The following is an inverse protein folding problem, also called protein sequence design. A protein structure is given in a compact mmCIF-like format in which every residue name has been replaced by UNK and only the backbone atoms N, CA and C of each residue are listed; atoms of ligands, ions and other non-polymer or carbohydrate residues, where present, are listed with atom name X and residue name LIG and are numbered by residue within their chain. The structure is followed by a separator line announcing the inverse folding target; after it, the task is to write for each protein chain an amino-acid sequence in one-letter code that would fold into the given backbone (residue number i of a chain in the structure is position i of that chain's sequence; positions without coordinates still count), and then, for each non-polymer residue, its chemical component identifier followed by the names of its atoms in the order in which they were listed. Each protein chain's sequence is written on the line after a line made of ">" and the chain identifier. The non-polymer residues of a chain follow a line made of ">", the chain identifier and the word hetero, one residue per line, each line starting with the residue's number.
data_IF_113372645839
#
_entry.id   IF_113372645839
#
_cell.length_a   1.000
_cell.length_b   1.000
_cell.length_c   1.000
_cell.angle_alpha   90.00
_cell.angle_beta   90.00
_cell.angle_gamma   90.00
#
_symmetry.space_group_name_H-M   'P 1'
#
loop_
_entity.id
_entity.type
_entity.pdbx_description
1 polymer ?
#
# COMPACT_ATOMS: atom_id res chain seq x y z
N UNK A 1 -41.42 -9.23 -3.48
CA UNK A 1 -39.83 -8.40 -3.06
C UNK A 1 -40.08 -9.87 -1.55
N UNK A 2 -38.65 -9.91 -1.80
CA UNK A 2 -38.06 -10.92 -0.26
C UNK A 2 -38.07 -9.74 0.87
N UNK A 3 -37.94 -9.96 1.63
CA UNK A 3 -38.04 -9.13 3.03
C UNK A 3 -36.38 -8.86 2.87
N UNK A 4 -35.28 -9.61 2.73
CA UNK A 4 -34.28 -9.30 2.70
C UNK A 4 -33.89 -8.00 1.19
N UNK A 5 -34.60 -8.13 0.28
CA UNK A 5 -34.88 -7.37 -0.66
C UNK A 5 -35.07 -5.84 -0.49
N UNK A 6 -36.41 -5.93 0.55
CA UNK A 6 -37.04 -4.55 1.27
C UNK A 6 -35.97 -4.14 2.17
N UNK A 7 -35.50 -4.65 2.77
CA UNK A 7 -34.44 -4.11 4.01
C UNK A 7 -33.23 -3.50 2.96
N UNK A 8 -32.76 -4.58 2.42
CA UNK A 8 -31.37 -3.53 1.43
C UNK A 8 -32.25 -2.24 0.71
N UNK A 9 -33.04 -2.10 0.05
CA UNK A 9 -33.94 -0.98 -0.56
C UNK A 9 -33.86 0.12 0.50
N UNK A 10 -34.11 0.09 1.65
CA UNK A 10 -34.61 0.71 2.56
C UNK A 10 -32.91 1.29 3.07
N UNK A 11 -32.25 0.39 3.09
CA UNK A 11 -30.86 0.96 3.66
C UNK A 11 -30.02 2.31 2.37
N UNK A 12 -30.14 1.21 1.47
CA UNK A 12 -29.82 2.21 0.32
C UNK A 12 -30.50 3.38 -0.21
N UNK A 13 -31.74 3.85 0.31
CA UNK A 13 -32.67 4.95 0.32
C UNK A 13 -31.70 5.81 1.49
N UNK A 14 -31.86 4.77 2.69
CA UNK A 14 -31.16 5.88 3.81
C UNK A 14 -29.75 6.37 3.38
N UNK A 15 -29.23 5.57 3.13
CA UNK A 15 -27.40 6.25 2.28
C UNK A 15 -27.84 7.54 1.53
N UNK A 16 -28.84 7.30 0.63
CA UNK A 16 -28.84 8.53 -0.01
C UNK A 16 -29.51 9.65 0.13
N UNK A 17 -30.07 9.57 1.56
CA UNK A 17 -30.79 10.75 2.32
C UNK A 17 -29.22 11.06 3.14
N UNK A 18 -28.47 10.34 2.97
CA UNK A 18 -27.12 11.08 3.92
C UNK A 18 -25.96 11.69 3.01
N UNK A 19 -26.23 11.45 1.99
CA UNK A 19 -25.27 12.31 1.00
C UNK A 19 -24.40 13.27 1.61
N UNK A 20 -24.94 14.22 1.59
CA UNK A 20 -24.43 15.59 2.40
C UNK A 20 -23.73 15.33 3.83
N UNK A 21 -24.00 14.60 4.63
CA UNK A 21 -23.64 14.22 5.80
C UNK A 21 -22.43 13.31 5.59
N UNK A 22 -21.98 12.50 4.58
CA UNK A 22 -21.36 11.56 4.30
C UNK A 22 -19.73 12.31 3.38
N UNK A 23 -20.22 13.13 2.48
CA UNK A 23 -19.63 14.23 2.14
C UNK A 23 -18.90 15.25 3.21
N UNK A 24 -19.42 15.99 4.06
CA UNK A 24 -19.10 16.36 5.07
C UNK A 24 -18.32 15.69 6.07
N UNK A 25 -18.69 14.89 6.42
CA UNK A 25 -17.86 13.41 7.34
C UNK A 25 -16.44 13.54 6.24
N UNK A 26 -16.33 13.04 5.18
CA UNK A 26 -15.06 12.69 4.70
C UNK A 26 -14.69 14.02 5.07
N UNK A 27 -14.92 15.57 4.01
CA UNK A 27 -14.51 16.87 4.14
C UNK A 27 -13.51 16.95 5.78
N UNK A 28 -13.94 16.87 6.58
CA UNK A 28 -13.76 17.25 7.78
C UNK A 28 -12.58 16.06 8.72
N UNK A 29 -12.77 15.02 7.59
CA UNK A 29 -11.56 14.32 8.27
C UNK A 29 -10.71 14.49 7.55
N UNK A 30 -10.80 14.62 6.34
CA UNK A 30 -9.39 15.53 5.17
C UNK A 30 -8.57 16.45 5.94
N UNK A 31 -9.56 17.37 6.39
CA UNK A 31 -8.66 19.06 7.16
C UNK A 31 -7.84 18.27 8.26
N UNK A 32 -7.74 17.33 9.08
CA UNK A 32 -6.95 16.53 9.79
C UNK A 32 -5.92 16.24 9.65
N UNK A 33 -4.45 16.94 9.60
CA UNK A 33 -3.82 16.31 9.21
C UNK A 33 -3.23 14.86 9.78
N UNK A 34 -2.71 13.85 9.18
CA UNK A 34 -2.51 12.33 10.08
C UNK A 34 -0.63 12.16 9.00
N UNK A 35 0.06 12.67 8.66
CA UNK A 35 1.42 12.46 8.30
C UNK A 35 1.87 11.32 9.17
N UNK A 36 2.28 10.18 8.53
CA UNK A 36 2.69 9.35 9.43
C UNK A 36 4.15 10.07 10.09
N UNK A 37 4.13 10.10 11.34
CA UNK A 37 5.46 11.37 12.16
C UNK A 37 6.61 10.19 12.10
N UNK A 38 6.91 8.93 11.51
CA UNK A 38 8.14 7.94 11.02
C UNK A 38 8.70 8.42 9.65
N UNK A 39 7.77 9.08 8.73
CA UNK A 39 8.35 9.36 7.26
C UNK A 39 9.46 9.87 7.23
N UNK A 40 10.37 9.72 6.11
CA UNK A 40 11.47 10.15 6.30
C UNK A 40 11.75 11.63 5.50
N UNK A 41 12.62 12.67 5.85
CA UNK A 41 12.51 13.59 5.93
C UNK A 41 11.62 14.83 6.17
N UNK A 42 11.32 14.41 6.93
CA UNK A 42 9.85 15.31 7.74
C UNK A 42 10.38 15.66 9.08
N UNK A 43 10.09 16.74 9.90
CA UNK A 43 9.63 16.94 11.25
C UNK A 43 8.97 16.62 11.94
N UNK A 44 9.57 15.01 12.61
CA UNK A 44 8.36 14.39 13.52
C UNK A 44 7.35 14.63 14.13
N UNK A 45 7.92 16.12 14.58
CA UNK A 45 7.53 16.71 15.83
C UNK A 45 6.13 17.47 15.38
N UNK A 46 5.94 17.81 14.21
CA UNK A 46 4.97 18.91 13.62
C UNK A 46 3.50 17.78 13.36
N UNK A 47 3.93 16.87 13.15
CA UNK A 47 2.71 15.97 12.89
C UNK A 47 2.14 14.67 13.94
N UNK A 48 3.32 14.64 15.04
CA UNK A 48 2.47 14.17 16.46
C UNK A 48 1.18 13.94 17.01
N UNK A 49 0.51 13.10 17.02
CA UNK A 49 -0.93 13.14 17.79
C UNK A 49 -1.82 13.31 16.63
N UNK A 50 -1.60 13.41 15.08
CA UNK A 50 -2.72 14.15 13.92
C UNK A 50 -3.78 12.53 13.90
N UNK A 51 -2.84 11.32 13.84
CA UNK A 51 -3.58 9.80 13.83
C UNK A 51 -4.63 9.87 14.77
N UNK A 52 -4.30 10.49 16.16
CA UNK A 52 -5.23 10.41 17.45
C UNK A 52 -6.16 11.83 17.53
N UNK A 53 -6.06 12.52 16.38
CA UNK A 53 -6.86 13.36 16.17
C UNK A 53 -7.78 12.94 15.55
N UNK A 54 -7.79 12.51 14.34
CA UNK A 54 -8.83 11.59 13.42
C UNK A 54 -9.40 10.62 14.23
N UNK A 55 -8.81 9.79 14.78
CA UNK A 55 -9.44 8.37 15.46
C UNK A 55 -10.20 9.34 16.81
N UNK A 56 -9.93 10.15 17.46
CA UNK A 56 -11.09 10.95 18.30
C UNK A 56 -12.10 11.43 17.53
N UNK A 57 -11.99 12.06 16.39
CA UNK A 57 -13.50 12.76 15.85
C UNK A 57 -14.26 11.44 15.05
N UNK A 58 -13.46 9.97 14.92
CA UNK A 58 -13.72 8.91 14.23
C UNK A 58 -14.77 8.08 15.69
N UNK A 59 -13.90 8.61 16.20
CA UNK A 59 -14.50 7.49 17.52
C UNK A 59 -16.45 8.48 17.79
N UNK A 60 -16.10 9.52 18.31
CA UNK A 60 -17.10 10.08 18.48
C UNK A 60 -18.55 9.98 17.61
N UNK A 61 -18.52 9.83 15.83
CA UNK A 61 -19.20 9.14 15.04
C UNK A 61 -19.87 8.01 15.05
N UNK A 62 -18.93 6.74 16.10
CA UNK A 62 -19.02 5.11 16.08
C UNK A 62 -19.75 4.89 17.08
N UNK A 63 -19.26 6.06 18.66
CA UNK A 63 -20.51 6.40 18.99
C UNK A 63 -22.12 6.52 19.41
N UNK A 64 -22.01 7.49 18.44
CA UNK A 64 -23.17 7.56 18.32
C UNK A 64 -24.63 6.67 17.94
N UNK A 65 -24.37 6.05 16.82
CA UNK A 65 -24.82 4.71 16.60
C UNK A 65 -24.35 3.32 17.27
N UNK A 66 -24.13 3.44 18.81
CA UNK A 66 -23.96 2.40 19.73
C UNK A 66 -22.44 1.42 19.65
N UNK A 67 -21.17 1.98 18.45
CA UNK A 67 -20.13 0.99 18.89
C UNK A 67 -19.64 0.99 19.89
N UNK A 68 -18.97 0.08 20.78
CA UNK A 68 -17.89 0.21 21.88
C UNK A 68 -16.71 0.24 21.16
N UNK A 69 -16.18 1.26 21.62
CA UNK A 69 -15.19 1.87 20.93
C UNK A 69 -13.71 1.42 21.79
N UNK A 70 -12.48 1.10 21.18
CA UNK A 70 -11.18 0.47 21.87
C UNK A 70 -10.07 1.63 21.29
N UNK A 71 -10.12 2.80 22.26
CA UNK A 71 -8.44 3.61 21.69
C UNK A 71 -7.02 2.82 22.17
N UNK A 72 -6.08 2.30 21.32
CA UNK A 72 -5.22 2.20 22.15
C UNK A 72 -3.56 2.21 21.58
N UNK A 73 -2.62 2.34 22.16
CA UNK A 73 -1.39 2.75 21.15
C UNK A 73 -0.84 1.44 21.95
N UNK A 74 0.23 1.22 20.63
CA UNK A 74 1.39 0.49 20.86
C UNK A 74 2.50 1.40 20.92
N UNK A 75 3.16 2.74 20.52
CA UNK A 75 4.03 3.93 20.44
C UNK A 75 3.41 5.03 20.56
N UNK A 76 3.87 5.92 21.76
CA UNK A 76 2.77 7.32 22.02
C UNK A 76 2.94 7.86 20.43
N UNK A 77 1.68 8.24 21.00
CA UNK A 77 1.24 9.39 19.83
C UNK A 77 0.83 8.42 18.65
N UNK A 78 0.55 7.08 18.73
CA UNK A 78 0.20 6.21 16.96
C UNK A 78 -0.87 5.52 17.96
N UNK A 79 -1.72 6.49 17.90
CA UNK A 79 -3.11 5.56 18.17
C UNK A 79 -3.73 4.78 17.06
N UNK A 80 -4.77 3.70 17.49
CA UNK A 80 -6.01 2.87 16.47
C UNK A 80 -6.50 2.83 17.28
N UNK A 81 -7.75 3.41 16.32
CA UNK A 81 -9.39 3.14 16.85
C UNK A 81 -10.26 1.84 16.38
N UNK A 82 -10.80 0.90 17.34
CA UNK A 82 -11.61 -0.42 16.82
C UNK A 82 -12.76 0.36 17.68
N UNK A 83 -13.98 0.06 16.62
CA UNK A 83 -14.91 0.37 17.33
C UNK A 83 -15.74 -1.03 17.06
N UNK A 84 -16.94 -2.07 18.02
CA UNK A 84 -17.41 -3.32 17.60
C UNK A 84 -18.70 -3.02 18.04
N UNK A 85 -19.60 -3.71 16.89
CA UNK A 85 -20.97 -3.75 16.88
C UNK A 85 -21.15 -5.24 17.23
N UNK A 86 -21.87 -5.35 18.25
CA UNK A 86 -22.34 -7.12 18.73
C UNK A 86 -23.42 -6.82 17.90
N UNK A 87 -23.50 -8.38 17.16
CA UNK A 87 -24.40 -9.13 16.22
C UNK A 87 -24.65 -9.76 17.31
N UNK A 88 -26.68 -10.34 17.19
CA UNK A 88 -27.33 -11.75 17.88
C UNK A 88 -26.53 -12.76 17.78
N UNK A 89 -24.86 -13.43 17.10
CA UNK A 89 -24.36 -14.42 17.41
C UNK A 89 -25.04 -15.36 16.46
N UNK A 90 -25.82 -15.15 15.35
CA UNK A 90 -26.41 -15.91 14.79
C UNK A 90 -25.73 -15.84 12.88
N UNK A 91 -25.03 -15.01 12.49
CA UNK A 91 -24.03 -14.80 11.50
C UNK A 91 -23.02 -14.56 11.43
N UNK A 92 -22.11 -14.71 10.44
CA UNK A 92 -20.46 -14.54 10.64
C UNK A 92 -19.98 -12.95 10.68
N UNK A 93 -19.18 -13.06 11.34
CA UNK A 93 -18.15 -11.70 11.55
C UNK A 93 -17.72 -10.95 10.50
N UNK A 94 -17.36 -9.20 10.81
CA UNK A 94 -16.89 -8.91 9.32
C UNK A 94 -15.97 -7.96 10.15
N UNK A 95 -14.62 -8.01 9.77
CA UNK A 95 -13.60 -6.57 9.62
C UNK A 95 -13.87 -5.85 8.64
N UNK A 96 -14.30 -4.79 9.03
CA UNK A 96 -13.92 -3.48 7.68
C UNK A 96 -12.89 -2.74 8.21
N UNK A 97 -11.86 -2.69 7.66
CA UNK A 97 -10.23 -2.12 8.09
C UNK A 97 -9.51 -0.89 7.17
N UNK A 98 -9.13 0.04 7.92
CA UNK A 98 -8.76 1.06 6.92
C UNK A 98 -7.96 2.02 7.62
N UNK A 99 -6.50 2.34 7.18
CA UNK A 99 -5.16 3.05 7.72
C UNK A 99 -5.57 4.56 7.83
N UNK A 100 -5.49 5.44 8.48
CA UNK A 100 -5.63 6.94 9.06
C UNK A 100 -4.65 7.55 8.60
N UNK A 101 -3.30 7.20 9.04
CA UNK A 101 -1.96 7.63 8.35
C UNK A 101 -1.81 7.81 7.19
N UNK A 102 -1.32 8.97 6.37
CA UNK A 102 -0.73 9.30 5.22
C UNK A 102 0.87 9.67 4.89
N UNK A 103 0.99 9.86 3.80
CA UNK A 103 2.07 9.94 3.41
C UNK A 103 1.97 11.58 3.61
N UNK A 104 3.21 12.52 3.09
CA UNK A 104 3.83 13.73 3.21
C UNK A 104 3.21 14.48 2.29
N UNK A 105 2.69 15.91 2.28
CA UNK A 105 2.12 16.04 1.14
C UNK A 105 2.92 16.96 0.03
N UNK A 106 3.98 16.97 0.31
CA UNK A 106 5.50 17.91 -0.46
C UNK A 106 5.21 19.39 -0.22
N UNK A 107 5.57 19.73 -1.08
CA UNK A 107 5.26 21.57 -0.99
C UNK A 107 3.73 22.05 -1.38
N UNK A 108 3.77 22.68 -0.38
CA UNK A 108 1.95 23.07 -0.68
C UNK A 108 1.71 23.63 -1.64
N UNK A 109 2.37 25.14 -2.33
CA UNK A 109 2.80 25.68 -3.41
C UNK A 109 2.29 24.54 -4.98
N UNK A 110 2.41 23.52 -4.76
CA UNK A 110 1.78 22.13 -6.08
C UNK A 110 0.45 21.84 -5.56
N UNK A 111 -0.10 22.30 -4.26
CA UNK A 111 -1.77 22.32 -4.50
C UNK A 111 -3.02 22.91 -4.93
N UNK A 112 -3.86 22.82 -5.39
CA UNK A 112 -4.79 23.51 -5.65
C UNK A 112 -5.05 24.39 -4.21
N UNK A 113 -5.52 25.57 -4.52
CA UNK A 113 -5.50 26.39 -3.44
C UNK A 113 -4.27 26.80 -2.35
N UNK A 114 -3.83 25.60 -2.34
CA UNK A 114 -2.06 25.68 -1.62
C UNK A 114 -2.46 25.39 -0.43
N UNK A 115 -3.31 24.44 -0.54
CA UNK A 115 -3.82 23.74 0.90
C UNK A 115 -4.12 22.22 0.86
N UNK A 116 -2.81 21.70 1.04
CA UNK A 116 -3.25 20.06 0.70
C UNK A 116 -4.03 19.51 1.40
N UNK A 117 -4.38 20.06 2.44
CA UNK A 117 -5.38 19.65 3.56
C UNK A 117 -6.87 20.05 3.68
N UNK A 118 -6.73 20.80 2.61
CA UNK A 118 -7.80 21.43 2.12
C UNK A 118 -9.97 20.88 2.29
N UNK A 119 -10.14 19.86 2.20
CA UNK A 119 -11.39 18.85 2.38
C UNK A 119 -12.25 19.53 1.43
N UNK A 120 -11.45 20.32 0.21
CA UNK A 120 -13.20 21.18 -0.23
C UNK A 120 -13.26 20.01 -1.52
N UNK A 121 -14.54 20.60 -1.41
CA UNK A 121 -15.74 19.86 -2.73
C UNK A 121 -15.71 20.69 -3.45
N UNK A 122 -15.22 20.16 -4.68
CA UNK A 122 -15.25 20.93 -5.83
C UNK A 122 -15.51 19.86 -7.19
N UNK A 123 -16.12 20.65 -7.93
CA UNK A 123 -16.18 19.42 -9.30
C UNK A 123 -16.49 17.79 -9.56
N UNK A 124 -17.34 17.69 -7.57
CA UNK A 124 -17.80 16.43 -7.80
C UNK A 124 -16.98 15.65 -7.12
N UNK A 125 -15.91 16.33 -6.28
CA UNK A 125 -14.52 15.54 -5.80
C UNK A 125 -14.37 16.28 -4.46
N UNK A 126 -13.66 15.84 -3.85
CA UNK A 126 -13.15 16.29 -2.25
C UNK A 126 -11.74 15.48 -2.73
N UNK A 127 -10.90 16.86 -2.10
CA UNK A 127 -9.27 17.41 -2.62
C UNK A 127 -8.82 17.62 -1.35
N UNK A 128 -7.49 16.71 -1.11
CA UNK A 128 -6.68 16.77 -0.30
C UNK A 128 -5.94 15.88 0.43
N UNK A 129 -4.98 15.44 0.85
CA UNK A 129 -4.40 14.27 1.33
C UNK A 129 -4.69 13.89 1.77
N UNK A 130 -4.68 12.34 2.02
CA UNK A 130 -5.84 11.41 2.53
C UNK A 130 -7.20 10.93 2.07
N UNK A 131 -7.51 11.95 1.15
CA UNK A 131 -8.72 12.10 0.69
C UNK A 131 -9.25 10.32 -0.02
N UNK A 132 -8.11 9.96 -0.88
CA UNK A 132 -7.99 8.79 -2.03
C UNK A 132 -7.74 7.55 -1.10
N UNK A 133 -6.67 8.05 -0.20
CA UNK A 133 -5.79 7.08 0.69
C UNK A 133 -5.77 7.25 1.81
N UNK A 134 -6.67 6.76 2.82
CA UNK A 134 -7.61 6.06 2.17
C UNK A 134 -9.05 6.77 3.70
N UNK A 135 -8.48 7.90 4.02
CA UNK A 135 -10.00 8.19 5.06
C UNK A 135 -11.12 8.14 4.41
N UNK A 136 -11.11 8.46 2.97
CA UNK A 136 -12.61 8.14 2.11
C UNK A 136 -13.49 6.54 2.33
N UNK A 137 -12.60 5.77 2.50
CA UNK A 137 -12.60 4.18 2.16
C UNK A 137 -13.12 4.19 3.95
N UNK A 138 -12.66 4.69 4.93
CA UNK A 138 -12.92 4.94 6.38
C UNK A 138 -14.35 5.37 6.17
N UNK A 139 -14.39 6.28 5.74
CA UNK A 139 -15.66 6.96 5.62
C UNK A 139 -16.89 6.36 5.43
N UNK A 140 -16.67 5.27 4.51
CA UNK A 140 -17.66 4.95 3.17
C UNK A 140 -17.74 3.82 4.84
N UNK A 141 -17.18 2.95 5.36
CA UNK A 141 -17.39 2.02 6.34
C UNK A 141 -18.15 2.21 7.45
N UNK A 142 -17.79 3.49 8.18
CA UNK A 142 -18.77 3.74 8.71
C UNK A 142 -19.77 4.55 8.58
N UNK A 143 -20.14 5.04 7.73
CA UNK A 143 -21.17 5.48 7.12
C UNK A 143 -22.26 4.49 6.77
N UNK A 144 -22.46 3.31 6.23
CA UNK A 144 -22.50 2.27 5.83
C UNK A 144 -23.19 1.66 7.16
N UNK A 145 -22.08 1.58 8.01
CA UNK A 145 -23.01 0.92 9.49
C UNK A 145 -24.09 1.40 10.00
N UNK A 146 -23.16 2.96 10.25
CA UNK A 146 -24.49 4.12 10.62
C UNK A 146 -25.76 3.93 10.02
N UNK A 147 -25.41 3.85 8.69
CA UNK A 147 -26.69 3.73 7.74
C UNK A 147 -27.97 2.37 8.01
N UNK A 148 -27.01 1.56 8.30
CA UNK A 148 -27.67 0.07 8.70
C UNK A 148 -28.85 0.19 9.84
N UNK A 149 -28.26 1.09 11.12
CA UNK A 149 -28.52 1.16 12.71
C UNK A 149 -29.35 2.19 12.47
N UNK A 150 -29.13 3.18 11.49
CA UNK A 150 -30.42 4.31 11.39
C UNK A 150 -31.69 3.42 10.73
N UNK A 151 -31.58 2.50 10.15
CA UNK A 151 -32.63 1.14 9.79
C UNK A 151 -33.34 0.67 11.03
N UNK A 152 -32.98 0.91 12.11
CA UNK A 152 -33.43 -0.23 12.92
C UNK A 152 -33.10 -1.91 12.62
N UNK A 153 -32.25 -2.07 12.03
CA UNK A 153 -31.96 -3.67 11.74
C UNK A 153 -30.69 -4.07 13.32
N UNK A 154 -31.05 -4.70 13.49
CA UNK A 154 -29.55 -5.56 14.46
C UNK A 154 -29.02 -6.77 13.10
N UNK A 155 -27.94 -6.80 13.65
CA UNK A 155 -26.75 -7.06 12.89
C UNK A 155 -26.66 -8.94 13.59
N UNK A 156 -26.71 -9.46 12.89
CA UNK A 156 -26.70 -11.25 12.95
C UNK A 156 -25.27 -11.77 13.18
N UNK A 157 -24.50 -11.14 12.71
CA UNK A 157 -22.97 -11.65 13.00
C UNK A 157 -22.23 -10.06 13.89
N UNK A 158 -21.41 -9.76 14.55
CA UNK A 158 -20.42 -9.24 15.00
C UNK A 158 -20.04 -8.07 13.48
N UNK A 159 -19.79 -7.00 14.01
CA UNK A 159 -19.10 -6.00 12.77
C UNK A 159 -17.93 -4.94 14.08
N UNK A 160 -16.36 -4.97 13.34
CA UNK A 160 -15.51 -4.50 13.64
C UNK A 160 -15.11 -4.05 12.60
N UNK A 161 -15.10 -2.57 13.19
CA UNK A 161 -14.98 -1.22 12.38
C UNK A 161 -13.26 -1.22 12.84
N UNK A 162 -12.50 -0.89 12.24
CA UNK A 162 -10.71 -0.81 12.40
C UNK A 162 -10.34 0.26 11.71
N UNK A 163 -10.02 1.53 12.36
CA UNK A 163 -9.32 3.04 12.34
C UNK A 163 -7.32 2.47 13.05
N UNK A 164 -6.95 2.59 11.60
CA UNK A 164 -5.80 1.59 12.24
C UNK A 164 -4.21 2.90 11.47
N UNK A 165 -3.17 3.20 12.38
CA UNK A 165 -1.81 3.38 11.95
C UNK A 165 -0.86 2.98 11.36
N UNK A 166 0.04 3.44 10.94
CA UNK A 166 1.54 2.43 10.12
C UNK A 166 1.32 1.79 8.88
N UNK A 167 0.60 2.23 8.30
CA UNK A 167 0.37 1.46 7.34
C UNK A 167 1.20 2.20 6.10
N UNK A 168 1.12 3.32 5.69
CA UNK A 168 2.36 4.30 5.08
C UNK A 168 3.76 4.06 5.13
N UNK A 169 4.27 3.69 6.48
CA UNK A 169 5.69 3.34 6.76
C UNK A 169 5.99 1.98 7.12
N UNK A 170 4.98 0.87 6.93
CA UNK A 170 5.37 -0.04 6.72
C UNK A 170 5.37 -0.90 8.06
N UNK A 171 4.61 0.33 9.00
CA UNK A 171 4.75 -0.05 10.70
C UNK A 171 3.39 -0.62 10.82
N UNK A 172 3.24 -1.33 10.19
CA UNK A 172 1.37 -2.40 10.52
C UNK A 172 1.62 -3.48 11.79
N UNK A 173 2.93 -3.75 12.45
CA UNK A 173 3.17 -4.00 13.89
C UNK A 173 2.43 -3.17 14.71
N UNK A 174 2.40 -2.37 14.60
CA UNK A 174 1.58 -0.83 15.43
C UNK A 174 0.49 -1.15 15.56
N UNK A 175 -0.27 -1.10 14.10
CA UNK A 175 -1.96 -0.60 13.46
C UNK A 175 -2.25 -2.32 13.48
N UNK A 176 -2.76 -2.85 12.11
CA UNK A 176 -3.40 -3.96 11.69
C UNK A 176 -3.17 -5.48 12.40
N UNK A 177 -1.46 -5.64 12.72
CA UNK A 177 -1.33 -6.95 12.98
C UNK A 177 -1.85 -6.46 14.74
N UNK A 178 -1.70 -5.26 15.38
CA UNK A 178 -1.74 -4.69 16.80
C UNK A 178 -3.34 -5.62 16.83
N UNK A 179 -4.03 -4.81 16.32
CA UNK A 179 -5.59 -5.18 16.45
C UNK A 179 -5.78 -6.62 16.59
N UNK A 180 -5.69 -7.92 15.85
CA UNK A 180 -5.39 -9.04 15.33
C UNK A 180 -4.98 -9.56 17.05
N UNK A 181 -3.55 -9.03 17.23
CA UNK A 181 -3.13 -9.38 18.63
C UNK A 181 -3.51 -9.30 19.50
N UNK A 182 -4.02 -8.05 19.77
CA UNK A 182 -5.41 -7.28 20.82
C UNK A 182 -6.61 -8.55 20.94
N UNK A 183 -6.74 -9.46 20.38
CA UNK A 183 -8.02 -9.97 20.22
C UNK A 183 -9.37 -9.66 18.71
N UNK A 184 -9.23 -9.01 18.18
CA UNK A 184 -10.23 -8.57 17.34
C UNK A 184 -10.08 -9.15 15.91
N UNK A 185 -11.03 -10.24 15.82
CA UNK A 185 -10.85 -11.58 14.84
C UNK A 185 -12.28 -11.86 14.00
N UNK A 186 -12.54 -11.83 12.92
CA UNK A 186 -13.82 -11.47 12.17
C UNK A 186 -13.70 -13.41 11.06
N UNK A 187 -14.93 -13.86 11.01
CA UNK A 187 -14.90 -14.70 9.67
C UNK A 187 -14.55 -13.94 8.10
N UNK A 188 -14.16 -12.83 7.74
CA UNK A 188 -13.87 -12.35 6.86
C UNK A 188 -13.47 -10.68 6.98
N UNK A 189 -12.62 -10.14 5.83
CA UNK A 189 -12.33 -8.60 6.11
C UNK A 189 -12.39 -7.96 4.86
N UNK A 190 -12.53 -7.00 4.91
CA UNK A 190 -12.52 -5.70 3.53
C UNK A 190 -11.96 -4.85 4.05
N UNK A 191 -10.81 -4.61 3.30
CA UNK A 191 -9.78 -3.36 3.49
C UNK A 191 -9.84 -2.47 2.47
N UNK A 192 -10.93 -1.17 2.94
CA UNK A 192 -11.58 -0.19 2.41
C UNK A 192 -10.67 0.76 1.05
N UNK A 193 -9.05 0.43 0.59
CA UNK A 193 -8.31 0.89 0.30
C UNK A 193 -8.75 1.23 -1.45
N UNK A 194 -8.59 2.54 -2.23
CA UNK A 194 -8.92 2.78 -3.19
C UNK A 194 -8.61 1.94 -4.54
N UNK A 195 -9.86 1.89 -4.88
CA UNK A 195 -9.28 0.70 -6.48
C UNK A 195 -8.22 1.46 -7.37
N UNK A 196 -7.54 0.70 -7.96
CA UNK A 196 -6.64 0.76 -8.68
C UNK A 196 -7.07 0.37 -10.62
N UNK A 197 -6.68 1.98 -11.50
CA UNK A 197 -7.17 1.86 -12.48
C UNK A 197 -7.01 0.62 -13.26
N UNK A 198 -7.77 0.14 -14.28
CA UNK A 198 -8.67 0.80 -14.81
C UNK A 198 -10.22 0.97 -14.26
N UNK A 199 -10.85 0.36 -13.18
CA UNK A 199 -12.06 -0.37 -12.48
C UNK A 199 -12.03 0.40 -11.55
N UNK A 200 -12.82 1.10 -11.20
CA UNK A 200 -13.42 1.90 -10.39
C UNK A 200 -14.27 0.96 -9.56
N UNK A 201 -14.58 0.82 -7.58
CA UNK A 201 -14.91 -0.02 -7.00
C UNK A 201 -14.82 -1.81 -7.48
N UNK A 202 -13.75 -1.82 -8.13
CA UNK A 202 -12.87 -3.28 -8.02
C UNK A 202 -13.13 -3.98 -7.00
N UNK A 203 -13.60 -5.30 -6.93
CA UNK A 203 -13.08 -6.40 -5.82
C UNK A 203 -11.90 -6.99 -5.76
N UNK A 204 -10.99 -6.60 -5.19
CA UNK A 204 -9.67 -7.42 -5.68
C UNK A 204 -9.13 -7.88 -4.11
N UNK A 205 -9.30 -9.01 -4.61
CA UNK A 205 -8.90 -10.30 -3.99
C UNK A 205 -7.05 -10.67 -3.67
N UNK A 206 -6.63 -10.13 -4.28
CA UNK A 206 -4.78 -10.43 -3.92
C UNK A 206 -4.34 -9.57 -4.32
N UNK A 207 -2.69 -9.40 -3.37
CA UNK A 207 -2.21 -8.04 -4.09
C UNK A 207 -1.20 -9.14 -4.33
N UNK A 208 0.25 -8.18 -5.40
CA UNK A 208 1.53 -8.30 -5.61
C UNK A 208 2.17 -8.91 -4.07
N UNK A 209 3.48 -9.51 -4.01
CA UNK A 209 4.55 -9.28 -2.96
C UNK A 209 5.42 -7.98 -3.26
N UNK A 210 5.92 -7.64 -2.54
CA UNK A 210 6.84 -6.59 -2.65
C UNK A 210 7.97 -7.05 -1.83
N UNK A 211 9.29 -6.40 -2.22
CA UNK A 211 10.66 -6.82 -1.57
C UNK A 211 11.52 -5.39 -2.33
N UNK A 212 12.17 -4.75 -1.01
CA UNK A 212 13.13 -3.79 -1.18
C UNK A 212 14.50 -4.79 -1.20
N UNK A 213 15.35 -4.57 -1.83
CA UNK A 213 16.31 -4.71 -1.86
C UNK A 213 17.73 -3.99 -2.54
N UNK A 214 19.35 -4.22 -1.58
CA UNK A 214 20.04 -3.08 -2.22
C UNK A 214 21.00 -4.50 -3.11
N UNK A 215 21.91 -4.13 -3.69
CA UNK A 215 22.77 -4.51 -4.63
C UNK A 215 24.05 -3.58 -4.59
N UNK A 216 25.29 -4.36 -3.60
CA UNK A 216 26.74 -3.68 -3.57
C UNK A 216 27.05 -4.44 -4.30
N UNK A 217 28.39 -3.69 -5.01
CA UNK A 217 28.96 -3.73 -6.22
C UNK A 217 30.41 -2.92 -5.51
N UNK A 218 31.77 -3.70 -5.41
CA UNK A 218 33.17 -2.94 -4.83
C UNK A 218 33.73 -2.95 -6.29
N UNK A 219 35.01 -1.85 -6.15
CA UNK A 219 35.42 -1.84 -6.94
C UNK A 219 37.30 -1.83 -6.39
N UNK A 220 38.01 -0.71 -6.78
CA UNK A 220 39.10 -1.00 -6.60
C UNK A 220 39.33 0.52 -6.63
N UNK A 221 39.73 1.77 -5.78
CA UNK A 221 39.81 3.39 -5.81
C UNK A 221 41.48 2.77 -6.30
N UNK A 222 41.89 4.35 -7.52
CA UNK A 222 42.70 4.77 -7.65
C UNK A 222 42.74 5.79 -8.78
N UNK A 223 43.81 6.55 -8.58
CA UNK A 223 43.77 8.09 -9.56
C UNK A 223 43.14 7.93 -11.25
N UNK A 224 42.26 8.72 -11.19
CA UNK A 224 41.75 8.53 -12.78
C UNK A 224 42.63 8.51 -14.05
N UNK A 225 43.90 8.83 -13.90
CA UNK A 225 44.99 8.71 -14.68
C UNK A 225 45.24 7.70 -15.25
N UNK A 226 45.28 6.45 -14.16
CA UNK A 226 45.54 5.27 -14.14
C UNK A 226 44.44 4.68 -14.68
N UNK A 227 43.18 5.17 -15.55
CA UNK A 227 42.22 4.76 -16.90
C UNK A 227 42.97 3.71 -17.90
N UNK A 228 44.07 4.62 -18.08
CA UNK A 228 44.64 3.55 -19.74
C UNK A 228 45.19 2.48 -18.77
N UNK A 229 45.46 1.98 -17.55
CA UNK A 229 46.05 1.43 -17.52
C UNK A 229 44.59 -0.43 -17.15
N UNK A 230 43.58 -0.18 -17.56
CA UNK A 230 42.79 -0.52 -16.84
C UNK A 230 41.89 -0.94 -18.07
N UNK A 231 42.23 -0.21 -19.16
CA UNK A 231 41.06 -0.65 -20.56
C UNK A 231 42.32 -0.89 -21.85
N UNK A 232 43.26 -0.29 -21.50
CA UNK A 232 44.37 -0.95 -22.79
C UNK A 232 44.80 -2.06 -22.96
N UNK A 233 45.04 -2.80 -24.03
CA UNK A 233 45.66 -4.44 -24.25
C UNK A 233 47.39 -4.03 -23.67
N UNK A 234 47.48 -5.19 -22.86
CA UNK A 234 48.87 -5.34 -21.91
C UNK A 234 48.40 -3.70 -21.06
N UNK A 235 47.49 -3.44 -20.41
CA UNK A 235 47.33 -3.24 -19.29
C UNK A 235 47.71 -3.77 -18.03
N UNK A 236 48.00 -3.27 -17.01
CA UNK A 236 47.62 -4.41 -15.85
C UNK A 236 46.48 -4.94 -15.42
N UNK A 237 45.35 -3.78 -15.44
CA UNK A 237 43.81 -4.29 -15.40
C UNK A 237 43.45 -4.01 -13.76
N UNK A 238 42.71 -4.81 -13.26
CA UNK A 238 42.53 -5.11 -12.08
C UNK A 238 43.44 -5.40 -10.82
N UNK A 239 45.15 -5.42 -11.29
CA UNK A 239 45.94 -5.07 -10.20
C UNK A 239 46.27 -3.72 -9.75
N UNK A 240 45.83 -2.64 -11.09
CA UNK A 240 46.07 -1.33 -10.63
C UNK A 240 44.49 -0.55 -10.22
N UNK A 241 43.53 -0.88 -10.98
CA UNK A 241 42.20 -0.44 -10.18
C UNK A 241 41.01 -0.80 -10.76
N UNK A 242 39.61 -1.17 -10.59
CA UNK A 242 38.76 -1.46 -11.36
C UNK A 242 37.35 -0.84 -10.87
N UNK A 243 36.52 -0.20 -12.18
CA UNK A 243 35.69 1.02 -11.40
C UNK A 243 34.61 0.43 -11.26
N UNK A 244 33.77 0.14 -9.87
CA UNK A 244 32.91 -0.05 -9.26
C UNK A 244 31.59 -0.03 -10.10
N UNK A 245 31.23 1.62 -10.34
CA UNK A 245 30.32 2.19 -11.35
C UNK A 245 30.24 1.10 -12.42
N UNK A 246 31.09 0.80 -13.31
CA UNK A 246 30.57 0.20 -14.16
C UNK A 246 30.43 -1.04 -14.21
N UNK A 247 31.07 -1.38 -13.11
CA UNK A 247 30.43 -3.31 -12.87
C UNK A 247 29.16 -3.23 -12.16
N UNK A 248 28.64 -2.25 -11.20
CA UNK A 248 27.28 -2.04 -11.22
C UNK A 248 26.17 -1.91 -12.24
N UNK A 249 26.57 -0.94 -13.41
CA UNK A 249 25.76 -0.98 -14.58
C UNK A 249 26.12 -2.26 -15.22
N UNK A 250 26.83 -2.99 -15.38
CA UNK A 250 26.35 -4.54 -15.38
C UNK A 250 26.03 -5.66 -14.87
N UNK A 251 25.59 -5.34 -13.63
CA UNK A 251 24.68 -5.94 -13.06
C UNK A 251 23.42 -5.19 -13.06
N UNK A 252 23.10 -3.97 -13.32
CA UNK A 252 22.09 -3.16 -13.07
C UNK A 252 20.87 -3.56 -14.85
N UNK A 253 22.10 -3.85 -15.77
CA UNK A 253 21.66 -4.43 -17.61
C UNK A 253 20.90 -5.54 -16.86
N UNK A 254 22.03 -6.50 -16.58
CA UNK A 254 22.07 -7.83 -15.97
C UNK A 254 20.33 -8.15 -15.60
N UNK A 255 19.93 -7.69 -14.68
CA UNK A 255 18.87 -7.39 -13.86
C UNK A 255 17.44 -7.07 -14.46
N UNK A 256 17.59 -5.88 -15.43
CA UNK A 256 16.59 -5.29 -16.76
C UNK A 256 16.54 -7.01 -17.69
N UNK A 257 17.35 -7.04 -18.10
CA UNK A 257 17.32 -8.95 -18.88
C UNK A 257 16.41 -9.63 -18.03
N UNK A 258 16.46 -10.07 -16.91
CA UNK A 258 15.81 -11.20 -15.96
C UNK A 258 14.12 -10.14 -15.87
N UNK A 259 14.04 -8.92 -16.11
CA UNK A 259 12.65 -8.00 -15.72
C UNK A 259 11.91 -8.63 -16.76
N UNK A 260 12.77 -8.33 -17.95
CA UNK A 260 12.20 -8.45 -19.67
C UNK A 260 11.90 -10.18 -19.33
N UNK A 261 12.81 -11.08 -18.74
CA UNK A 261 12.10 -11.95 -19.46
C UNK A 261 10.64 -12.68 -18.23
N UNK A 262 10.56 -11.81 -16.97
CA UNK A 262 9.66 -11.74 -16.04
C UNK A 262 8.20 -11.24 -16.55
N UNK A 263 8.50 -10.08 -17.53
CA UNK A 263 7.75 -9.85 -18.44
C UNK A 263 6.33 -10.67 -19.77
N UNK A 264 7.38 -11.99 -19.50
CA UNK A 264 6.73 -12.87 -20.47
C UNK A 264 6.18 -13.94 -18.97
N UNK A 265 7.52 -14.34 -18.16
CA UNK A 265 6.85 -15.54 -17.37
C UNK A 265 5.76 -15.27 -16.34
N UNK A 266 6.03 -14.25 -15.56
CA UNK A 266 5.49 -14.00 -14.53
C UNK A 266 4.15 -13.26 -14.69
N UNK A 267 3.11 -14.16 -14.95
CA UNK A 267 1.54 -13.71 -15.28
C UNK A 267 0.99 -14.39 -13.92
N UNK A 268 -0.22 -13.46 -14.02
CA UNK A 268 -1.71 -13.66 -12.91
C UNK A 268 -2.47 -13.26 -13.56
N UNK A 269 -3.92 -14.09 -13.55
CA UNK A 269 -4.96 -13.93 -14.37
C UNK A 269 -5.78 -12.19 -14.07
N UNK A 270 -5.70 -11.82 -12.83
CA UNK A 270 -6.55 -10.29 -12.15
C UNK A 270 -5.04 -9.41 -12.05
N UNK A 271 -3.83 -9.82 -13.03
CA UNK A 271 -3.05 -8.25 -13.26
C UNK A 271 -2.96 -8.09 -14.60
N UNK A 272 -2.73 -7.06 -15.26
CA UNK A 272 -2.01 -6.63 -15.75
C UNK A 272 -0.53 -6.87 -16.65
N UNK A 273 -0.27 -7.80 -17.62
CA UNK A 273 0.92 -8.00 -18.21
C UNK A 273 1.89 -7.16 -18.10
N UNK A 274 3.17 -7.35 -17.33
CA UNK A 274 4.24 -6.59 -16.63
C UNK A 274 4.15 -6.20 -15.70
N UNK A 275 3.39 -6.41 -15.23
CA UNK A 275 2.96 -5.71 -13.60
C UNK A 275 4.07 -5.95 -12.53
N UNK A 276 4.69 -7.65 -12.94
CA UNK A 276 5.94 -7.82 -11.80
C UNK A 276 7.20 -7.72 -12.28
N UNK A 277 7.86 -7.11 -11.59
CA UNK A 277 8.99 -5.88 -12.10
C UNK A 277 9.84 -6.24 -11.16
N UNK A 278 11.24 -5.47 -11.37
CA UNK A 278 12.54 -5.64 -10.87
C UNK A 278 13.49 -3.89 -11.31
N UNK A 279 12.59 -3.31 -10.48
CA UNK A 279 12.83 -1.51 -10.33
C UNK A 279 13.81 -1.31 -9.97
N UNK A 280 15.15 -0.88 -10.52
CA UNK A 280 16.11 -0.04 -10.33
C UNK A 280 15.61 1.71 -9.71
N UNK A 281 15.15 1.83 -8.34
CA UNK A 281 14.77 3.33 -8.00
C UNK A 281 15.92 3.93 -7.95
N UNK A 282 17.08 3.60 -7.34
CA UNK A 282 18.28 4.48 -7.20
C UNK A 282 19.12 3.74 -6.87
N UNK A 283 20.31 4.96 -7.73
CA UNK A 283 21.95 4.44 -7.97
C UNK A 283 22.56 5.20 -7.19
N UNK A 284 23.89 4.83 -6.14
CA UNK A 284 24.99 6.03 -5.91
C UNK A 284 25.85 5.01 -6.04
N UNK A 285 27.37 5.56 -6.65
CA UNK A 285 28.40 5.11 -7.16
C UNK A 285 29.61 6.51 -7.08
N UNK A 286 30.57 6.40 -7.26
CA UNK A 286 31.77 7.19 -7.01
C UNK A 286 32.97 7.23 -5.54
N UNK A 287 33.59 7.59 -5.70
CA UNK A 287 34.43 7.29 -4.33
C UNK A 287 33.68 7.86 -2.84
N UNK A 288 33.71 7.23 -1.95
CA UNK A 288 32.90 7.68 -0.65
C UNK A 288 33.18 8.96 -0.71
N UNK A 289 31.90 9.70 -0.32
CA UNK A 289 31.99 11.16 0.17
C UNK A 289 32.58 12.44 -0.64
N UNK A 290 32.68 12.36 -2.26
CA UNK A 290 33.47 12.68 -3.10
C UNK A 290 32.62 12.52 -3.98
N UNK A 291 32.37 14.06 -4.80
CA UNK A 291 31.36 14.08 -6.13
C UNK A 291 32.27 14.64 -7.23
N UNK A 292 33.58 14.13 -7.68
CA UNK A 292 33.93 14.45 -8.37
C UNK A 292 34.83 13.39 -9.09
N UNK A 293 35.35 13.24 -10.50
CA UNK A 293 35.86 11.83 -11.16
C UNK A 293 37.19 11.92 -11.32
N UNK A 294 37.67 12.22 -10.36
CA UNK A 294 39.50 11.89 -10.24
C UNK A 294 39.73 10.41 -10.10
N UNK A 295 39.04 10.37 -8.86
CA UNK A 295 39.66 8.58 -8.71
C UNK A 295 38.20 7.47 -9.30
N UNK A 296 38.88 6.83 -9.90
CA UNK A 296 37.99 5.41 -10.19
C UNK A 296 37.13 4.90 -9.24
N UNK A 297 35.93 4.99 -9.07
CA UNK A 297 35.02 4.51 -8.05
C UNK A 297 35.27 3.40 -7.00
N UNK A 298 35.33 3.15 -6.29
CA UNK A 298 35.53 2.00 -5.70
C UNK A 298 33.81 1.19 -4.96
N UNK A 299 32.76 1.82 -5.05
CA UNK A 299 31.36 0.83 -5.00
C UNK A 299 30.70 1.66 -5.59
N UNK A 300 29.90 0.65 -5.75
CA UNK A 300 28.07 0.88 -6.37
C UNK A 300 26.82 0.51 -5.50
N UNK A 301 26.09 1.26 -4.78
CA UNK A 301 25.04 0.61 -4.56
C UNK A 301 23.87 0.72 -5.21
N UNK A 302 23.07 -0.14 -5.81
CA UNK A 302 21.91 -0.17 -6.37
C UNK A 302 20.41 -0.31 -5.87
N UNK A 303 19.54 0.23 -5.23
CA UNK A 303 18.36 0.30 -4.79
C UNK A 303 17.25 -0.66 -5.52
N UNK A 304 16.59 -1.69 -5.42
CA UNK A 304 15.09 -2.41 -6.18
C UNK A 304 14.48 -2.22 -5.83
N UNK A 305 13.05 -1.71 -6.36
CA UNK A 305 11.62 -2.39 -5.82
C UNK A 305 11.45 -3.04 -6.84
N UNK A 306 11.31 -4.54 -6.27
CA UNK A 306 10.66 -5.65 -7.07
C UNK A 306 9.26 -6.31 -6.25
N UNK A 307 8.48 -6.01 -7.43
CA UNK A 307 6.84 -6.33 -7.60
C UNK A 307 6.62 -8.07 -8.04
N UNK A 308 5.92 -8.73 -7.62
CA UNK A 308 6.27 -10.48 -7.32
C UNK A 308 4.76 -11.33 -7.41
N UNK A 309 4.50 -11.96 -8.51
CA UNK A 309 3.36 -12.54 -8.23
C UNK A 309 2.52 -13.38 -7.19
N UNK A 310 1.66 -13.04 -6.59
CA UNK A 310 0.76 -13.72 -5.39
C UNK A 310 0.91 -15.20 -4.81
N UNK A 311 1.07 -15.91 -6.05
CA UNK A 311 1.55 -17.54 -6.28
C UNK A 311 2.97 -17.61 -6.13
N UNK A 312 3.60 -16.87 -6.04
CA UNK A 312 5.77 -17.04 -5.33
C UNK A 312 5.40 -16.93 -3.96
N UNK A 313 6.71 -17.51 -3.58
CA UNK A 313 6.82 -17.42 -2.26
C UNK A 313 8.15 -16.54 -1.97
N UNK A 314 8.68 -16.07 -1.15
CA UNK A 314 9.87 -14.55 -0.64
C UNK A 314 11.10 -15.56 -1.37
N UNK A 315 11.14 -17.22 -0.78
CA UNK A 315 12.47 -17.84 -1.16
C UNK A 315 12.44 -18.20 -2.22
N UNK A 316 11.36 -18.27 -3.30
CA UNK A 316 11.50 -18.54 -4.75
C UNK A 316 12.16 -17.24 -5.44
N UNK A 317 11.45 -16.20 -5.37
CA UNK A 317 11.69 -15.04 -5.83
C UNK A 317 13.12 -14.69 -5.63
N UNK A 318 13.36 -14.42 -4.28
CA UNK A 318 14.82 -14.27 -3.57
C UNK A 318 16.28 -14.93 -4.09
N UNK A 319 15.96 -16.68 -4.50
CA UNK A 319 16.72 -17.19 -5.13
C UNK A 319 16.94 -17.16 -6.41
N UNK A 320 16.16 -16.94 -7.58
CA UNK A 320 16.11 -16.74 -8.37
C UNK A 320 16.76 -15.41 -8.95
N UNK A 321 16.53 -14.30 -8.31
CA UNK A 321 17.82 -12.88 -8.07
C UNK A 321 18.84 -13.27 -8.08
N UNK A 322 18.85 -14.16 -7.08
CA UNK A 322 20.34 -13.92 -6.68
C UNK A 322 21.20 -15.33 -7.63
N UNK A 323 20.54 -16.28 -7.84
CA UNK A 323 21.14 -16.98 -8.69
C UNK A 323 21.82 -16.57 -10.34
N UNK A 324 20.26 -15.94 -10.74
CA UNK A 324 20.76 -14.69 -11.62
C UNK A 324 22.11 -13.74 -11.57
N UNK A 325 22.13 -13.02 -10.55
CA UNK A 325 22.74 -11.86 -10.07
C UNK A 325 24.52 -12.70 -10.04
N UNK A 326 24.53 -14.13 -9.47
CA UNK A 326 25.64 -15.11 -9.58
C UNK A 326 25.91 -15.25 -10.99
N UNK A 327 25.02 -15.79 -11.76
CA UNK A 327 25.32 -16.27 -12.79
C UNK A 327 25.87 -14.75 -14.01
N UNK A 328 25.29 -14.07 -13.58
CA UNK A 328 25.47 -12.60 -14.69
C UNK A 328 27.49 -12.40 -14.56
N UNK A 329 27.45 -12.41 -12.73
CA UNK A 329 28.52 -12.14 -12.29
C UNK A 329 30.27 -13.11 -13.12
N UNK A 330 29.94 -14.23 -12.89
CA UNK A 330 30.72 -15.02 -13.34
C UNK A 330 31.19 -14.74 -14.81
N UNK A 331 30.39 -13.99 -15.24
CA UNK A 331 30.75 -13.13 -16.99
C UNK A 331 31.68 -12.00 -16.89
N UNK A 332 32.36 -11.84 -15.52
CA UNK A 332 33.03 -10.67 -15.31
C UNK A 332 34.18 -11.13 -14.58
N UNK A 333 35.66 -10.88 -15.00
CA UNK A 333 36.73 -11.79 -14.46
C UNK A 333 36.90 -11.32 -13.01
N UNK A 334 36.35 -9.98 -12.80
CA UNK A 334 36.31 -9.16 -11.19
C UNK A 334 35.06 -9.67 -10.41
N UNK A 335 34.01 -9.81 -10.89
CA UNK A 335 32.85 -10.15 -10.28
C UNK A 335 32.93 -11.34 -9.91
N UNK A 336 33.58 -12.25 -10.73
CA UNK A 336 33.64 -13.95 -10.12
C UNK A 336 34.31 -14.03 -8.53
N UNK A 337 35.24 -12.89 -8.67
CA UNK A 337 36.41 -13.80 -7.28
C UNK A 337 35.71 -12.53 -6.55
N UNK A 338 34.22 -11.40 -6.99
CA UNK A 338 33.92 -10.30 -5.62
C UNK A 338 32.74 -10.52 -6.15
N UNK A 339 32.08 -11.18 -5.70
CA UNK A 339 30.64 -11.11 -6.40
C UNK A 339 29.88 -10.31 -5.44
N UNK A 340 28.95 -10.01 -6.27
CA UNK A 340 27.96 -8.41 -5.67
C UNK A 340 27.25 -9.01 -4.37
N UNK A 341 27.01 -8.04 -3.70
CA UNK A 341 26.32 -8.65 -2.18
C UNK A 341 24.81 -8.19 -2.77
N UNK A 342 23.87 -9.27 -2.24
CA UNK A 342 22.40 -8.65 -2.28
C UNK A 342 22.28 -9.02 -0.69
N UNK A 343 21.32 -7.47 -0.29
CA UNK A 343 21.00 -7.76 0.48
C UNK A 343 19.43 -6.95 0.44
N UNK A 344 18.34 -8.15 1.02
CA UNK A 344 16.69 -8.08 1.26
C UNK A 344 16.55 -7.13 2.57
N UNK A 345 15.79 -6.00 2.61
CA UNK A 345 15.61 -4.71 3.36
C UNK A 345 14.00 -5.00 4.22
N UNK A 346 13.51 -5.20 2.91
CA UNK A 346 11.67 -5.43 3.18
C UNK A 346 11.25 -6.83 2.49
N UNK A 347 10.38 -6.82 3.20
CA UNK A 347 9.46 -7.97 2.70
C UNK A 347 8.16 -8.17 3.16
N UNK A 348 7.24 -7.12 1.93
CA UNK A 348 5.94 -7.25 1.93
C UNK A 348 5.56 -8.38 1.38
N UNK A 349 4.74 -9.54 2.30
CA UNK A 349 4.07 -10.66 1.40
C UNK A 349 2.99 -10.44 0.70
N UNK A 350 2.29 -11.12 -0.53
CA UNK A 350 1.27 -10.94 -1.15
C UNK A 350 -0.47 -11.32 -0.35
N UNK A 351 -1.29 -10.81 -0.49
CA UNK A 351 -2.52 -11.25 -0.32
C UNK A 351 -3.14 -12.29 -0.80
N UNK A 352 -3.88 -13.22 -0.61
CA UNK A 352 -4.68 -14.05 -1.40
C UNK A 352 -5.95 -14.65 -0.83
N UNK A 353 -6.92 -14.27 -1.49
CA UNK A 353 -8.30 -14.65 -1.07
C UNK A 353 -8.68 -15.14 -2.51
N UNK A 354 -9.18 -16.57 -2.63
CA UNK A 354 -9.60 -17.19 -4.29
C UNK A 354 -11.26 -16.35 -4.34
N UNK A 355 -11.28 -16.03 -5.41
CA UNK A 355 -12.68 -15.50 -6.11
C UNK A 355 -13.37 -15.99 -5.35
N UNK A 356 -13.45 -17.83 -5.79
CA UNK A 356 -14.80 -17.97 -4.92
C UNK A 356 -15.00 -18.57 -3.66
N UNK A 357 -14.20 -17.51 -2.89
CA UNK A 357 -14.43 -17.32 -1.32
C UNK A 357 -15.93 -16.58 -1.05
N UNK A 358 -16.25 -17.10 -0.16
CA UNK A 358 -18.04 -16.84 -0.11
C UNK A 358 -17.89 -14.89 0.52
N UNK A 359 -16.37 -14.55 0.92
CA UNK A 359 -16.57 -12.79 0.66
C UNK A 359 -16.91 -12.36 -0.56
N UNK A 360 -16.48 -12.74 -1.68
CA UNK A 360 -15.95 -12.42 -2.91
C UNK A 360 -17.21 -12.84 -3.35
N UNK A 361 -18.05 -13.66 -3.35
CA UNK A 361 -18.82 -14.04 -3.78
C UNK A 361 -20.45 -13.09 -3.15
N UNK A 362 -20.47 -12.53 -1.79
CA UNK A 362 -21.27 -11.63 -1.32
C UNK A 362 -20.92 -10.09 -1.62
N UNK A 363 -19.52 -9.85 -1.80
CA UNK A 363 -19.10 -8.59 -2.06
C UNK A 363 -19.99 -8.11 -3.72
N UNK A 364 -19.64 -9.09 -4.25
CA UNK A 364 -19.97 -8.98 -5.78
C UNK A 364 -21.84 -8.80 -6.04
N UNK A 365 -22.36 -9.90 -5.36
CA UNK A 365 -23.67 -9.43 -5.47
C UNK A 365 -24.06 -8.65 -4.45
N UNK A 366 -23.00 -7.91 -3.14
CA UNK A 366 -23.65 -6.45 -2.99
C UNK A 366 -23.30 -4.86 -3.81
N UNK A 367 -22.35 -5.44 -4.41
CA UNK A 367 -22.05 -4.41 -5.59
C UNK A 367 -22.96 -4.48 -6.92
N UNK A 368 -23.58 -5.18 -7.65
CA UNK A 368 -24.36 -5.64 -8.48
C UNK A 368 -25.85 -4.71 -7.85
N UNK A 369 -26.10 -5.03 -6.83
CA UNK A 369 -27.63 -4.38 -6.09
C UNK A 369 -27.14 -3.12 -5.69
N UNK A 370 -26.64 -2.78 -5.20
CA UNK A 370 -26.22 -1.42 -4.97
C UNK A 370 -25.89 -0.01 -6.18
N UNK A 371 -25.22 -0.84 -6.98
CA UNK A 371 -24.87 -0.04 -8.47
C UNK A 371 -25.48 -0.26 -9.54
N UNK A 372 -25.71 -1.27 -9.28
CA UNK A 372 -26.61 -2.04 -10.92
C UNK A 372 -25.90 -2.39 -11.67
N UNK A 373 -24.20 -2.43 -11.67
CA UNK A 373 -23.29 -2.82 -12.81
C UNK A 373 -22.90 -4.22 -12.18
N UNK A 374 -22.47 -4.58 -13.03
CA UNK A 374 -21.78 -6.07 -12.64
C UNK A 374 -20.45 -6.02 -12.17
N UNK A 375 -20.03 -6.70 -10.78
CA UNK A 375 -18.82 -7.03 -10.52
C UNK A 375 -17.71 -7.13 -11.22
N UNK A 376 -16.55 -6.06 -11.31
CA UNK A 376 -15.36 -6.78 -12.01
C UNK A 376 -14.27 -7.10 -10.44
N UNK A 377 -13.08 -7.82 -11.08
CA UNK A 377 -12.08 -8.29 -10.09
C UNK A 377 -10.74 -7.98 -10.94
N UNK A 378 -10.14 -7.37 -10.04
CA UNK A 378 -8.46 -7.24 -10.48
C UNK A 378 -7.82 -7.51 -9.33
N UNK A 379 -6.78 -7.52 -9.39
CA UNK A 379 -5.27 -7.63 -8.77
C UNK A 379 -4.79 -6.21 -8.08
N UNK A 380 -4.86 -6.01 -6.33
CA UNK A 380 -4.27 -4.86 -5.91
C UNK A 380 -2.78 -4.30 -6.95
N UNK A 381 -2.64 -3.85 -7.32
CA UNK A 381 -1.20 -2.89 -8.13
C UNK A 381 0.12 -2.22 -6.87
N UNK A 382 -0.35 -2.71 -5.78
CA UNK A 382 0.50 -1.98 -4.58
C UNK A 382 0.36 -2.82 -3.26
N UNK A 383 0.57 -2.68 -2.18
CA UNK A 383 0.50 -3.51 -0.55
C UNK A 383 -0.45 -3.19 0.09
N UNK A 384 -1.02 -3.26 1.36
CA UNK A 384 -1.65 -3.12 2.01
C UNK A 384 -1.57 -3.76 3.31
N UNK A 385 -2.48 -3.28 3.92
CA UNK A 385 -3.20 -4.12 5.35
C UNK A 385 -3.70 -5.58 5.42
N UNK A 386 -4.53 -5.89 4.00
CA UNK A 386 -4.76 -6.87 3.66
C UNK A 386 -4.17 -7.92 3.72
N UNK A 387 -2.77 -7.77 3.60
CA UNK A 387 -1.74 -9.20 4.18
C UNK A 387 -1.78 -9.77 5.33
N UNK A 388 -1.97 -8.73 6.63
CA UNK A 388 -1.70 -9.01 7.38
C UNK A 388 -2.69 -9.56 8.22
N UNK A 389 -4.11 -9.02 7.80
CA UNK A 389 -5.31 -10.28 8.21
C UNK A 389 -5.54 -11.49 7.23
N UNK A 390 -4.87 -11.58 6.32
CA UNK A 390 -5.06 -13.11 5.45
C UNK A 390 -3.89 -13.43 5.85
N UNK A 391 -2.68 -13.55 6.60
CA UNK A 391 -1.72 -14.31 7.00
C UNK A 391 -2.20 -15.03 8.80
N UNK A 392 -3.41 -13.85 9.11
CA UNK A 392 -3.96 -14.73 10.29
C UNK A 392 -5.21 -15.52 9.99
N UNK A 393 -5.37 -16.15 8.63
CA UNK A 393 -6.32 -17.14 8.29
C UNK A 393 -8.01 -16.45 8.07
N UNK A 394 -8.04 -14.86 7.92
CA UNK A 394 -8.86 -14.25 8.02
C UNK A 394 -8.89 -13.77 5.97
N UNK A 395 -10.07 -14.28 5.58
CA UNK A 395 -10.21 -14.11 4.27
C UNK A 395 -10.62 -12.84 4.40
N UNK A 396 -9.67 -12.23 3.09
CA UNK A 396 -9.48 -10.51 2.95
C UNK A 396 -9.61 -10.32 1.63
N UNK A 397 -10.51 -8.96 1.33
CA UNK A 397 -11.02 -8.36 0.40
C UNK A 397 -10.20 -6.86 0.01
N UNK A 398 -9.88 -6.12 -0.66
CA UNK A 398 -10.24 -5.01 -0.85
C UNK A 398 -11.40 -4.45 -1.88
N UNK A 399 -11.63 -3.05 -1.27
CA UNK A 399 -13.02 -2.46 -1.97
C UNK A 399 -13.29 -1.51 -1.42
N UNK A 400 -12.96 -0.18 -1.88
CA UNK A 400 -13.04 1.07 -1.70
C UNK A 400 -13.01 2.04 -3.04
N UNK A 401 -13.24 3.45 -2.21
CA UNK A 401 -13.43 4.62 -3.44
C UNK A 401 -12.20 5.30 -3.76
N UNK A 402 -12.69 5.51 -5.00
CA UNK A 402 -11.48 6.47 -5.62
C UNK A 402 -10.04 5.69 -6.02
N UNK A 403 -9.57 6.20 -7.11
CA UNK A 403 -8.42 5.99 -7.49
C UNK A 403 -6.62 5.67 -7.41
N UNK A 404 -6.10 5.26 -7.01
CA UNK A 404 -4.63 4.64 -6.30
C UNK A 404 -3.64 5.83 -7.44
N UNK A 405 -3.77 5.98 -9.09
CA UNK A 405 -3.39 6.86 -9.76
C UNK A 405 -2.83 8.30 -9.01
N UNK A 406 -3.82 8.71 -8.31
CA UNK A 406 -4.12 10.24 -7.64
C UNK A 406 -3.36 10.10 -6.16
N UNK A 407 -2.99 9.02 -5.97
CA UNK A 407 -3.09 8.97 -3.86
C UNK A 407 -0.75 9.00 -4.23
N UNK A 408 -0.72 9.68 -2.88
CA UNK A 408 0.82 10.34 -2.71
C UNK A 408 1.34 11.54 -3.53
N UNK A 409 0.09 12.17 -4.92
CA UNK A 409 0.59 13.43 -5.90
C UNK A 409 -0.04 14.31 -4.89
N UNK A 410 0.15 15.25 -5.40
CA UNK A 410 0.03 16.44 -5.14
C UNK A 410 -1.92 16.52 -5.64
N UNK A 411 -2.56 17.51 -4.88
CA UNK A 411 -4.33 17.16 -5.96
C UNK A 411 -5.16 16.07 -5.61
N UNK A 412 -4.66 15.08 -4.88
CA UNK A 412 -5.37 14.17 -4.00
C UNK A 412 -6.90 14.59 -4.14
N UNK A 413 -7.73 13.24 -4.31
CA UNK A 413 -8.92 13.90 -4.71
C UNK A 413 -9.59 12.10 -4.69
N UNK A 414 -11.15 12.30 -3.56
CA UNK A 414 -12.08 10.68 -4.17
C UNK A 414 -13.22 11.71 -4.97
N UNK A 415 -13.73 11.10 -6.01
CA UNK A 415 -14.91 11.00 -6.76
C UNK A 415 -15.98 11.11 -5.18
N UNK A 416 -17.07 12.20 -5.56
CA UNK A 416 -18.35 11.65 -4.46
C UNK A 416 -19.27 10.47 -4.78
N UNK A 417 -19.50 10.57 -5.74
CA UNK A 417 -20.06 9.90 -6.93
C UNK A 417 -19.53 7.85 -6.07
N UNK A 418 -18.22 7.70 -6.13
CA UNK A 418 -17.58 6.68 -5.84
C UNK A 418 -17.95 6.32 -4.03
N UNK A 419 -17.28 7.73 -3.20
CA UNK A 419 -17.65 7.10 -1.98
C UNK A 419 -18.92 6.95 -1.30
N UNK A 420 -20.16 7.57 -1.98
CA UNK A 420 -21.60 7.42 -1.70
C UNK A 420 -21.54 5.71 -2.28
N UNK A 421 -21.14 5.37 -3.51
CA UNK A 421 -21.32 3.51 -3.84
C UNK A 421 -20.97 2.69 -3.54
N UNK A 422 -19.52 3.19 -2.53
CA UNK A 422 -18.85 2.16 -1.99
C UNK A 422 -19.31 1.81 -0.35
#
# INVERSE_FOLDING_TARGET
>A
MSEMQAARKKVLHTIDGMKDEIVQCCSDLVKIPSVDPLYPGIVQKDFLGGEKRCNEFLKSIMEEFGCETDMFEKEPYRTNLVGLLRGEGKGRSLILNGHIDTVPWGRSEDWMWNDPVSGKVFDGKIYGRGSCDMKSGIVAMIKAIEAIKKCGYDLKGDVILESVVGEEMESHHLGTSATVKRGYRADAAIVTEPSAPPISLAIVPVTSGFLYMTLDVIGKAVHCSMRRELVRAGGKGSQVGVNAVEKGVKMLLALQELETQWGISKTHPLFRPGHFTIHPGVVIGGPHGVLVPFIISEFCTIHYAVWYPPDETYESVTREIEDYVRSAAQLDPWLRDHPPKVEWKLHWPPSKTEVDDPICKTLASAHENATGLPAQYQGFCATCDATFLNEQGIPTVIYGPGDLSVAHGPNEYVPVNELIDA
#
